data_IF_142118377533
#
_entry.id   IF_142118377533
#
_cell.length_a   1.000
_cell.length_b   1.000
_cell.length_c   1.000
_cell.angle_alpha   90.00
_cell.angle_beta   90.00
_cell.angle_gamma   90.00
#
_symmetry.space_group_name_H-M   'P 1'
#
loop_
_entity.id
_entity.type
_entity.pdbx_description
1 polymer ?
#
# COMPACT_ATOMS: atom_id res chain seq x y z
N UNK A 1 -3.19 19.36 -69.06
CA UNK A 1 -3.59 17.99 -68.36
C UNK A 1 -2.50 17.05 -67.67
N UNK A 2 -1.53 17.07 -68.61
CA UNK A 2 -0.16 16.47 -67.99
C UNK A 2 0.48 16.48 -66.39
N UNK A 3 0.48 17.73 -66.13
CA UNK A 3 1.32 18.42 -64.78
C UNK A 3 0.48 18.17 -63.57
N UNK A 4 -0.77 18.17 -63.61
CA UNK A 4 -1.53 17.32 -62.65
C UNK A 4 -0.91 16.47 -62.07
N UNK A 5 -1.34 15.72 -62.85
CA UNK A 5 -1.22 14.15 -62.71
C UNK A 5 0.52 13.41 -62.48
N UNK A 6 1.07 14.26 -62.96
CA UNK A 6 2.38 13.64 -62.18
C UNK A 6 2.53 14.24 -60.65
N UNK A 7 1.99 15.50 -60.08
CA UNK A 7 1.75 15.80 -59.00
C UNK A 7 1.19 14.95 -58.18
N UNK A 8 -0.06 14.12 -58.40
CA UNK A 8 -1.12 13.18 -57.42
C UNK A 8 0.08 12.25 -57.55
N UNK A 9 1.10 11.77 -58.66
CA UNK A 9 1.64 10.74 -58.86
C UNK A 9 2.39 10.26 -57.98
N UNK A 10 3.33 11.82 -57.28
CA UNK A 10 4.52 12.27 -56.58
C UNK A 10 3.21 11.95 -55.11
N UNK A 11 2.37 12.60 -54.97
CA UNK A 11 1.65 12.41 -53.59
C UNK A 11 1.53 11.32 -52.82
N UNK A 12 0.93 10.18 -53.96
CA UNK A 12 0.87 8.66 -54.04
C UNK A 12 2.09 7.87 -53.21
N UNK A 13 2.85 8.55 -53.71
CA UNK A 13 4.26 8.22 -53.42
C UNK A 13 4.58 8.31 -52.47
N UNK A 14 4.59 9.58 -51.81
CA UNK A 14 4.69 9.87 -50.13
C UNK A 14 3.92 9.23 -49.53
N UNK A 15 2.51 9.21 -49.60
CA UNK A 15 1.74 8.73 -48.88
C UNK A 15 1.94 7.29 -48.48
N UNK A 16 1.88 6.49 -49.93
CA UNK A 16 2.77 5.20 -49.71
C UNK A 16 4.02 5.04 -48.92
N UNK A 17 5.19 6.07 -48.51
CA UNK A 17 6.05 5.52 -48.15
C UNK A 17 6.03 6.25 -46.21
N UNK A 18 4.80 6.79 -46.06
CA UNK A 18 4.54 8.01 -44.81
C UNK A 18 3.72 6.56 -44.13
N UNK A 19 2.66 5.70 -44.99
CA UNK A 19 1.93 4.84 -44.50
C UNK A 19 2.97 3.51 -44.08
N UNK A 20 3.94 3.37 -44.95
CA UNK A 20 5.06 2.61 -44.40
C UNK A 20 5.97 2.27 -42.99
N UNK A 21 5.96 3.89 -43.53
CA UNK A 21 6.89 3.99 -42.11
C UNK A 21 6.14 3.83 -41.04
N UNK A 22 5.16 4.58 -40.83
CA UNK A 22 4.02 4.76 -39.77
C UNK A 22 3.67 2.68 -39.46
N UNK A 23 3.23 2.42 -40.66
CA UNK A 23 3.09 0.83 -40.29
C UNK A 23 3.90 -0.13 -39.87
N UNK A 24 5.46 0.14 -40.10
CA UNK A 24 6.52 -0.32 -39.20
C UNK A 24 6.47 0.45 -37.82
N UNK A 25 6.41 1.26 -37.19
CA UNK A 25 6.83 1.87 -36.51
C UNK A 25 5.82 1.12 -35.59
N UNK A 26 4.46 0.97 -35.83
CA UNK A 26 3.05 0.46 -35.02
C UNK A 26 3.54 -0.66 -35.10
N UNK A 27 3.68 -1.83 -35.92
CA UNK A 27 4.60 -3.37 -35.51
C UNK A 27 5.63 -3.85 -34.37
N UNK A 28 6.67 -2.81 -34.62
CA UNK A 28 7.46 -2.18 -33.34
C UNK A 28 7.10 -2.01 -32.03
N UNK A 29 6.42 -1.08 -31.82
CA UNK A 29 5.41 -0.96 -30.65
C UNK A 29 4.53 -1.79 -30.10
N UNK A 30 3.96 -2.78 -31.04
CA UNK A 30 3.11 -3.89 -30.19
C UNK A 30 3.93 -5.02 -29.88
N UNK A 31 5.43 -4.88 -30.58
CA UNK A 31 5.97 -6.18 -29.93
C UNK A 31 6.84 -5.76 -28.77
N UNK A 32 6.79 -4.68 -28.52
CA UNK A 32 7.56 -3.93 -26.95
C UNK A 32 6.69 -4.31 -25.89
N UNK A 33 5.28 -3.59 -26.28
CA UNK A 33 4.04 -3.54 -25.17
C UNK A 33 3.91 -5.36 -24.64
N UNK A 34 3.85 -5.97 -25.82
CA UNK A 34 3.00 -7.77 -25.64
C UNK A 34 4.52 -8.20 -24.78
N UNK A 35 5.85 -7.19 -24.37
CA UNK A 35 6.90 -8.08 -23.90
C UNK A 35 7.08 -7.12 -22.57
N UNK A 36 6.36 -5.99 -22.47
CA UNK A 36 6.95 -5.34 -20.61
C UNK A 36 5.95 -6.26 -20.51
N UNK A 37 4.46 -6.70 -20.97
CA UNK A 37 3.10 -6.74 -19.99
C UNK A 37 3.42 -8.35 -19.83
N UNK A 38 3.97 -8.98 -20.17
CA UNK A 38 4.49 -10.50 -19.84
C UNK A 38 5.68 -10.59 -19.25
N UNK A 39 6.56 -9.55 -18.78
CA UNK A 39 7.35 -9.32 -17.86
C UNK A 39 6.40 -8.79 -16.41
N UNK A 40 5.65 -7.82 -16.71
CA UNK A 40 4.59 -7.17 -15.54
C UNK A 40 3.57 -8.30 -14.53
N UNK A 41 3.72 -9.11 -15.59
CA UNK A 41 2.54 -10.48 -14.97
C UNK A 41 3.08 -10.98 -14.20
N UNK A 42 4.49 -11.75 -14.73
CA UNK A 42 5.42 -12.65 -13.95
C UNK A 42 5.95 -11.75 -12.94
N UNK A 43 6.09 -10.37 -12.61
CA UNK A 43 6.65 -9.72 -11.53
C UNK A 43 5.42 -9.75 -10.38
N UNK A 44 4.31 -9.45 -11.11
CA UNK A 44 2.28 -9.33 -10.22
C UNK A 44 2.38 -10.98 -9.96
N UNK A 45 2.61 -12.00 -10.45
CA UNK A 45 2.32 -13.46 -9.99
C UNK A 45 3.53 -13.82 -8.58
N UNK A 46 4.75 -13.17 -9.14
CA UNK A 46 5.87 -12.99 -7.53
C UNK A 46 5.68 -12.76 -6.72
N UNK A 47 5.27 -11.38 -6.63
CA UNK A 47 4.61 -10.35 -5.67
C UNK A 47 3.53 -10.49 -4.81
N UNK A 48 2.41 -11.89 -6.09
CA UNK A 48 1.41 -12.25 -5.19
C UNK A 48 1.62 -13.73 -4.32
N UNK A 49 3.07 -14.48 -5.11
CA UNK A 49 3.21 -15.72 -4.37
C UNK A 49 4.27 -15.07 -3.14
N UNK A 50 5.01 -14.22 -2.80
CA UNK A 50 5.57 -13.66 -1.46
C UNK A 50 4.56 -13.15 -0.81
N UNK A 51 3.10 -12.65 -0.95
CA UNK A 51 2.31 -12.19 -0.67
C UNK A 51 1.20 -13.61 0.43
N UNK A 52 1.58 -15.00 -0.01
CA UNK A 52 0.99 -15.73 0.31
C UNK A 52 1.69 -16.26 1.30
N UNK A 53 3.01 -16.06 1.60
CA UNK A 53 3.83 -16.36 2.60
C UNK A 53 3.78 -15.75 3.90
N UNK A 54 2.72 -16.39 4.43
CA UNK A 54 2.17 -15.22 5.96
C UNK A 54 2.97 -15.70 6.83
N UNK A 55 3.64 -15.13 7.71
CA UNK A 55 4.30 -15.89 8.94
C UNK A 55 3.33 -15.93 9.99
N UNK A 56 3.42 -17.17 11.07
CA UNK A 56 2.60 -17.36 11.99
C UNK A 56 2.32 -15.99 12.75
N UNK A 57 1.34 -15.49 12.85
CA UNK A 57 0.14 -14.75 13.90
C UNK A 57 1.16 -14.99 15.22
N UNK A 58 1.56 -13.40 15.54
CA UNK A 58 2.20 -13.47 16.99
C UNK A 58 0.89 -13.90 17.99
N UNK A 59 1.60 -14.23 18.90
CA UNK A 59 0.70 -14.46 20.22
C UNK A 59 0.35 -12.99 20.45
N UNK A 60 0.28 -12.31 20.91
CA UNK A 60 0.31 -11.18 20.98
C UNK A 60 -1.30 -10.93 20.31
N UNK A 61 -1.32 -11.60 18.62
CA UNK A 61 -2.44 -10.30 17.54
C UNK A 61 -3.48 -11.80 18.12
N UNK A 62 -3.06 -13.14 18.59
CA UNK A 62 -4.10 -14.38 18.87
C UNK A 62 -4.54 -13.56 20.01
N UNK A 63 -4.36 -13.20 21.38
CA UNK A 63 -4.28 -13.20 22.38
C UNK A 63 -5.40 -11.69 22.32
N UNK A 64 -5.30 -11.14 21.31
CA UNK A 64 -6.21 -9.90 20.95
C UNK A 64 -7.45 -9.65 21.93
N UNK A 65 -7.73 -9.00 22.81
CA UNK A 65 -9.59 -8.57 22.88
C UNK A 65 -10.56 -9.04 21.72
N UNK A 66 -11.31 -10.21 21.71
CA UNK A 66 -12.46 -9.61 20.67
C UNK A 66 -13.54 -8.89 21.41
N UNK A 67 -13.88 -9.42 22.42
CA UNK A 67 -15.08 -7.96 22.57
C UNK A 67 -14.62 -7.41 24.25
N UNK A 68 -15.75 -6.90 24.67
CA UNK A 68 -15.36 -5.93 25.11
C UNK A 68 -15.22 -6.14 26.91
N UNK A 69 -15.96 -7.38 26.88
CA UNK A 69 -15.88 -8.48 28.51
C UNK A 69 -14.64 -9.07 28.79
N UNK A 70 -13.92 -9.09 27.20
CA UNK A 70 -11.96 -9.75 27.66
C UNK A 70 -11.04 -8.54 27.89
N UNK A 71 -11.48 -7.40 27.80
CA UNK A 71 -10.93 -5.98 28.33
C UNK A 71 -11.07 -5.67 30.13
N UNK A 72 -10.34 -6.67 30.72
CA UNK A 72 -10.17 -5.93 32.35
C UNK A 72 -9.86 -5.35 33.01
N UNK A 73 -10.78 -4.75 33.68
CA UNK A 73 -10.54 -3.71 34.33
C UNK A 73 -10.83 -1.85 33.98
N UNK A 74 -11.33 -1.74 32.61
CA UNK A 74 -10.97 -0.87 31.96
C UNK A 74 -12.85 -0.55 32.37
N UNK A 75 -13.88 -0.82 33.05
CA UNK A 75 -14.98 -0.36 32.16
C UNK A 75 -15.74 1.20 32.62
N UNK A 76 -15.37 1.96 32.98
CA UNK A 76 -15.40 2.87 32.95
C UNK A 76 -15.23 3.70 31.92
N UNK A 77 -13.95 3.50 31.54
CA UNK A 77 -12.91 3.87 29.98
C UNK A 77 -14.04 2.98 29.06
N UNK A 78 -14.54 2.23 28.72
CA UNK A 78 -14.76 1.66 27.80
C UNK A 78 -16.08 2.02 27.65
N UNK A 79 -17.10 2.11 28.90
CA UNK A 79 -18.07 3.53 28.93
C UNK A 79 -18.32 4.54 28.60
N UNK A 80 -16.99 5.27 28.68
CA UNK A 80 -17.02 6.47 28.56
C UNK A 80 -16.88 6.50 26.66
N UNK A 81 -16.26 5.57 26.16
CA UNK A 81 -15.62 5.62 25.18
C UNK A 81 -16.86 5.13 23.97
N UNK A 82 -17.51 4.19 24.51
CA UNK A 82 -18.94 4.05 24.09
C UNK A 82 -19.73 4.82 24.09
N UNK A 83 -20.01 6.13 24.41
CA UNK A 83 -21.02 7.34 24.86
C UNK A 83 -20.09 8.30 23.64
N UNK A 84 -19.13 8.09 23.61
CA UNK A 84 -18.22 8.96 22.85
C UNK A 84 -18.82 8.75 21.49
N UNK A 85 -18.44 7.71 20.80
CA UNK A 85 -18.20 7.10 19.51
C UNK A 85 -19.52 6.35 18.71
N UNK A 86 -20.46 5.37 19.73
CA UNK A 86 -21.53 4.94 19.36
C UNK A 86 -22.53 6.08 19.23
N UNK A 87 -22.89 7.37 19.50
CA UNK A 87 -24.08 8.22 18.99
C UNK A 87 -23.62 8.30 17.86
N UNK A 88 -24.79 9.54 17.10
CA UNK A 88 -25.48 10.25 16.07
C UNK A 88 -24.03 11.01 15.71
N UNK A 89 -23.52 11.51 16.62
CA UNK A 89 -22.52 12.79 16.62
C UNK A 89 -20.99 11.93 17.10
N UNK A 90 -20.23 10.61 16.36
CA UNK A 90 -18.76 10.41 16.76
C UNK A 90 -17.74 11.72 17.32
N UNK A 91 -17.30 11.62 18.41
CA UNK A 91 -16.49 12.58 18.97
C UNK A 91 -14.90 12.11 18.80
N UNK A 92 -13.69 13.10 18.60
CA UNK A 92 -12.41 12.82 18.43
C UNK A 92 -12.01 12.49 19.86
N UNK A 93 -11.62 11.71 19.79
CA UNK A 93 -11.01 10.76 21.26
C UNK A 93 -9.52 10.70 21.10
N UNK A 94 -8.81 11.14 22.63
CA UNK A 94 -7.67 10.50 22.84
C UNK A 94 -7.65 9.47 24.08
N UNK A 95 -6.73 8.37 23.83
CA UNK A 95 -7.40 7.25 24.71
C UNK A 95 -5.53 7.16 25.30
N UNK A 96 -5.26 7.74 26.91
CA UNK A 96 -3.85 7.54 26.74
C UNK A 96 -3.90 6.59 28.09
N UNK A 97 -2.60 6.20 28.60
CA UNK A 97 -2.36 5.19 29.61
C UNK A 97 -1.27 4.32 29.40
N UNK A 98 -0.75 3.06 30.80
CA UNK A 98 0.36 3.08 30.73
C UNK A 98 0.26 1.76 28.91
N UNK A 99 1.50 1.32 28.89
CA UNK A 99 1.65 0.33 27.96
C UNK A 99 0.84 -0.96 28.38
N UNK A 100 0.41 -2.06 27.03
CA UNK A 100 -0.58 -2.99 27.23
C UNK A 100 -1.71 -2.94 27.79
N UNK A 101 -2.10 -1.55 28.53
CA UNK A 101 -3.91 -1.84 29.13
C UNK A 101 -4.80 -2.15 27.69
N UNK A 102 -4.71 -2.22 26.89
CA UNK A 102 -5.54 -2.88 25.83
C UNK A 102 -6.02 -1.39 25.45
N UNK A 103 -5.81 0.13 25.20
CA UNK A 103 -5.89 0.97 24.29
C UNK A 103 -6.00 0.88 22.98
N UNK A 104 -5.72 0.27 21.90
CA UNK A 104 -5.45 0.13 20.43
C UNK A 104 -6.70 -1.20 20.53
N UNK A 105 -6.95 -2.12 21.16
CA UNK A 105 -7.80 -3.05 21.36
C UNK A 105 -9.40 -2.79 21.48
N UNK A 106 -9.52 -1.53 22.55
CA UNK A 106 -10.62 -0.66 23.25
C UNK A 106 -11.29 0.02 21.60
N UNK A 107 -9.99 0.64 21.35
CA UNK A 107 -10.74 1.45 20.08
C UNK A 107 -10.99 0.74 18.87
N UNK A 108 -10.62 -0.08 18.72
CA UNK A 108 -10.67 -1.50 17.90
C UNK A 108 -12.39 -1.87 18.04
N UNK A 109 -12.45 -2.27 19.12
CA UNK A 109 -13.78 -3.09 19.59
C UNK A 109 -15.30 -2.09 19.52
N UNK A 110 -14.74 -0.25 19.99
CA UNK A 110 -15.51 0.68 19.99
C UNK A 110 -16.08 0.89 18.71
N UNK A 111 -15.32 0.73 17.40
CA UNK A 111 -16.14 0.86 16.17
C UNK A 111 -16.68 -0.41 16.20
N UNK A 112 -16.40 -1.54 16.43
CA UNK A 112 -17.29 -3.12 15.82
C UNK A 112 -18.68 -2.62 16.32
N UNK A 113 -18.77 -2.04 17.71
CA UNK A 113 -20.10 -1.69 17.99
C UNK A 113 -21.08 -0.43 17.76
N UNK A 114 -20.12 0.34 17.44
CA UNK A 114 -20.13 1.48 16.64
C UNK A 114 -21.50 1.14 15.62
N UNK A 115 -20.81 0.31 14.14
CA UNK A 115 -21.45 -0.58 13.60
C UNK A 115 -22.49 -1.21 13.48
N UNK A 116 -22.63 -1.70 14.60
CA UNK A 116 -23.78 -2.20 15.37
C UNK A 116 -24.88 -1.16 15.60
N UNK A 117 -24.86 0.30 15.98
CA UNK A 117 -26.00 1.07 16.80
C UNK A 117 -26.24 1.73 15.79
N UNK A 118 -27.72 1.71 15.42
CA UNK A 118 -28.12 2.29 13.69
C UNK A 118 -28.36 4.08 14.06
N UNK A 119 -27.86 4.96 15.35
CA UNK A 119 -27.86 5.55 15.63
C UNK A 119 -26.56 6.42 15.12
N UNK A 120 -25.41 5.51 15.37
CA UNK A 120 -24.06 5.53 14.45
C UNK A 120 -23.78 5.94 13.24
N UNK A 121 -23.07 7.14 12.66
CA UNK A 121 -22.97 6.85 11.47
C UNK A 121 -21.85 5.83 10.67
N UNK A 122 -21.94 5.03 11.36
CA UNK A 122 -20.45 4.43 10.80
C UNK A 122 -21.25 2.62 10.18
N UNK A 123 -21.05 2.24 8.81
CA UNK A 123 -21.58 1.57 8.50
C UNK A 123 -20.73 0.18 8.70
N UNK A 124 -21.42 -1.09 8.32
CA UNK A 124 -20.87 -2.21 8.78
C UNK A 124 -19.58 -2.57 7.31
N UNK A 125 -19.45 -1.87 6.09
CA UNK A 125 -18.14 -1.82 5.62
C UNK A 125 -17.35 -0.37 6.31
N UNK A 126 -17.31 0.00 7.23
CA UNK A 126 -16.31 1.16 7.93
C UNK A 126 -15.36 0.31 8.14
N UNK A 127 -13.83 0.83 7.43
CA UNK A 127 -12.94 0.52 7.76
C UNK A 127 -12.40 0.60 9.06
N UNK A 128 -11.85 -0.12 9.90
CA UNK A 128 -10.48 0.38 10.86
C UNK A 128 -9.26 0.81 10.71
N UNK A 129 -8.91 2.07 9.82
CA UNK A 129 -7.67 2.36 9.87
C UNK A 129 -5.96 2.49 10.62
N UNK A 130 -5.71 1.76 11.11
CA UNK A 130 -4.68 2.13 11.82
C UNK A 130 -3.33 2.67 11.18
N UNK A 131 -3.04 3.82 11.97
CA UNK A 131 -1.58 4.27 11.68
C UNK A 131 -0.93 4.63 12.88
N UNK A 132 0.12 3.79 12.50
CA UNK A 132 1.15 3.94 13.19
C UNK A 132 2.62 4.94 13.26
N UNK A 133 3.37 5.48 14.52
CA UNK A 133 3.95 6.35 14.38
C UNK A 133 5.77 5.87 12.96
N UNK A 134 5.48 4.19 12.72
CA UNK A 134 6.69 3.69 11.77
C UNK A 134 5.91 4.25 10.07
N UNK A 135 4.55 4.10 10.27
CA UNK A 135 3.78 4.61 8.84
C UNK A 135 4.00 6.00 8.61
N UNK A 136 4.05 6.59 9.69
CA UNK A 136 4.03 8.47 9.42
C UNK A 136 5.29 8.76 8.61
N UNK A 137 6.34 8.32 8.47
CA UNK A 137 7.74 8.28 8.52
C UNK A 137 7.61 7.99 7.04
N UNK A 138 7.14 9.53 6.50
CA UNK A 138 7.34 9.65 4.96
C UNK A 138 8.68 9.98 4.59
N UNK A 139 9.45 8.71 3.92
CA UNK A 139 10.72 8.69 3.27
C UNK A 139 10.13 8.76 1.52
N UNK A 140 10.70 9.71 0.66
CA UNK A 140 10.45 9.92 -0.03
C UNK A 140 11.00 8.99 -1.45
N UNK A 141 12.11 8.31 -0.75
CA UNK A 141 12.44 6.47 -1.02
C UNK A 141 11.81 5.76 -0.92
N UNK A 142 10.42 5.64 -0.12
CA UNK A 142 9.46 4.66 -0.29
C UNK A 142 8.75 4.03 -0.66
N UNK A 143 7.92 5.46 -2.00
CA UNK A 143 6.97 4.72 -3.30
C UNK A 143 7.53 4.23 -3.88
N UNK A 144 8.82 3.49 -3.77
CA UNK A 144 9.43 2.04 -5.19
C UNK A 144 9.55 1.01 -4.54
N UNK A 145 9.02 1.04 -2.88
CA UNK A 145 9.05 0.03 -2.18
C UNK A 145 8.02 -0.56 -2.50
N UNK A 146 6.81 -2.21 -3.33
CA UNK A 146 5.73 -2.31 -2.94
C UNK A 146 5.87 -3.10 -1.92
N UNK A 147 6.50 -3.33 -1.03
CA UNK A 147 5.85 -3.34 0.51
C UNK A 147 6.06 -2.61 1.76
N UNK A 148 4.76 -2.27 1.55
CA UNK A 148 4.46 -1.24 2.65
C UNK A 148 5.25 -1.57 4.36
N UNK A 149 6.33 -1.19 4.54
CA UNK A 149 7.38 -1.83 5.94
C UNK A 149 8.60 -2.02 5.59
N UNK A 150 9.63 -1.09 4.77
CA UNK A 150 10.79 -1.90 5.19
C UNK A 150 11.23 -1.06 6.19
N UNK A 151 11.78 -1.77 7.39
CA UNK A 151 12.69 -1.78 8.33
C UNK A 151 13.61 -1.57 8.13
N UNK A 152 14.08 -0.13 8.13
CA UNK A 152 15.11 0.50 8.45
C UNK A 152 16.73 -0.46 9.15
N UNK A 153 16.79 -1.28 8.75
CA UNK A 153 18.28 -2.36 8.72
C UNK A 153 19.02 -1.25 9.44
N UNK A 154 20.04 -1.59 10.51
CA UNK A 154 20.68 -0.04 10.95
C UNK A 154 22.14 -0.43 9.87
N UNK A 155 21.98 -1.76 9.18
CA UNK A 155 23.07 -1.86 8.03
C UNK A 155 22.78 -1.45 6.67
N UNK A 156 21.57 -0.55 6.21
CA UNK A 156 21.92 0.14 5.08
C UNK A 156 21.98 1.57 5.69
N UNK A 157 21.87 1.90 6.65
CA UNK A 157 22.17 3.83 6.97
C UNK A 157 23.38 3.96 6.87
N UNK A 158 24.57 2.98 6.46
CA UNK A 158 25.76 3.59 5.89
C UNK A 158 26.04 3.26 4.53
N UNK A 159 25.29 2.51 3.75
CA UNK A 159 25.64 1.99 2.31
C UNK A 159 26.01 2.92 1.55
N UNK A 160 26.19 4.00 1.50
CA UNK A 160 26.82 5.38 0.89
C UNK A 160 26.33 5.26 -0.60
N UNK A 161 26.65 5.80 -1.77
CA UNK A 161 26.24 5.35 -3.17
C UNK A 161 25.82 4.26 -3.42
N UNK A 162 26.32 2.42 -2.98
CA UNK A 162 26.05 1.80 -3.00
C UNK A 162 24.66 1.54 -2.34
N UNK A 163 23.40 1.83 -1.36
CA UNK A 163 22.39 1.82 -1.14
C UNK A 163 21.58 1.96 -2.50
N UNK A 164 22.04 2.65 -3.03
CA UNK A 164 20.60 2.82 -4.47
C UNK A 164 20.98 0.80 -5.04
N UNK A 165 22.34 0.40 -4.98
CA UNK A 165 21.88 -1.21 -5.35
C UNK A 165 20.97 -1.72 -4.27
N UNK A 166 20.78 -1.72 -3.54
CA UNK A 166 20.47 -2.60 -2.12
C UNK A 166 21.42 -3.48 -1.70
N UNK A 167 22.53 -3.26 -1.97
CA UNK A 167 24.12 -3.64 -1.43
C UNK A 167 24.34 -3.94 0.20
N UNK A 168 24.37 -4.52 0.89
CA UNK A 168 24.47 -4.03 2.25
C UNK A 168 25.89 -4.26 2.71
N UNK A 169 26.28 -3.23 3.29
CA UNK A 169 27.49 -2.99 4.07
C UNK A 169 27.75 -2.67 5.22
N UNK A 170 28.06 -4.34 5.90
CA UNK A 170 27.76 -4.33 7.60
C UNK A 170 29.31 -3.67 7.81
N UNK A 171 29.07 -2.56 9.25
CA UNK A 171 29.83 -2.10 10.00
C UNK A 171 30.62 -3.04 10.59
N UNK A 172 32.22 -2.93 10.78
CA UNK A 172 32.29 -4.04 12.08
C UNK A 172 32.15 -3.18 13.24
N UNK A 173 31.41 -4.42 13.67
CA UNK A 173 30.87 -4.01 15.48
C UNK A 173 29.49 -3.83 15.24
N UNK A 174 28.52 -4.20 14.44
CA UNK A 174 27.05 -3.78 14.32
C UNK A 174 26.48 -5.36 14.69
N UNK A 175 27.34 -6.66 15.29
CA UNK A 175 26.80 -7.67 15.70
C UNK A 175 28.00 -8.01 16.07
N UNK A 176 27.28 -7.87 17.46
CA UNK A 176 28.10 -9.17 18.58
C UNK A 176 27.79 -10.98 18.68
#
# INVERSE_FOLDING_TARGET
MSLGHAFVLINLFFAIVIGLYFWNLLRQQQSNKSAVDRESRKEMEKLHRMQRVALTEPLAEKTRPASFDEIVGQNDGLKALRAALCGPNPQHVIIYGPPGVGKTAAARLVLEEAKRNPLSPFTESAAFVEVDATTARFDDRGIADPLMGSVHDPIYQGAGPLGIAGIPQPKPGAVT
#
